data_IF_661861853348
#
_entry.id   IF_661861853348
#
_cell.length_a   1.000
_cell.length_b   1.000
_cell.length_c   1.000
_cell.angle_alpha   90.00
_cell.angle_beta   90.00
_cell.angle_gamma   90.00
#
_symmetry.space_group_name_H-M   'P 1'
#
loop_
_entity.id
_entity.type
_entity.pdbx_description
1 polymer ?
#
# COMPACT_ATOMS: atom_id res chain seq x y z
N UNK A 1 15.82 5.99 -1.16
CA UNK A 1 14.98 6.56 -2.47
C UNK A 1 13.50 5.59 -2.25
N UNK A 2 12.62 5.79 -2.29
CA UNK A 2 11.37 4.98 -2.29
C UNK A 2 10.83 5.21 -3.31
N UNK A 3 10.72 3.98 -4.04
CA UNK A 3 9.77 4.05 -5.58
C UNK A 3 8.76 4.91 -5.13
N UNK A 4 7.89 5.22 -4.56
CA UNK A 4 7.13 6.34 -4.42
C UNK A 4 7.16 7.26 -4.39
N UNK A 5 8.84 7.69 -4.19
CA UNK A 5 9.52 9.57 -4.54
C UNK A 5 9.34 9.42 -5.64
N UNK A 6 9.89 8.64 -6.90
CA UNK A 6 10.17 8.36 -7.71
C UNK A 6 8.82 8.49 -8.79
N UNK A 7 7.85 7.49 -8.10
CA UNK A 7 6.13 7.82 -9.38
C UNK A 7 5.99 9.21 -9.20
N UNK A 8 6.02 9.55 -7.77
CA UNK A 8 5.53 10.88 -7.22
C UNK A 8 6.23 12.24 -8.37
N UNK A 9 7.92 11.75 -8.55
CA UNK A 9 8.59 12.59 -9.58
C UNK A 9 7.87 12.69 -10.65
N UNK A 10 7.89 11.31 -11.31
CA UNK A 10 7.14 10.91 -12.70
C UNK A 10 6.14 11.43 -13.20
N UNK A 11 5.08 11.07 -11.86
CA UNK A 11 3.86 12.32 -11.62
C UNK A 11 3.94 13.85 -12.26
N UNK A 12 4.52 14.11 -11.59
CA UNK A 12 4.91 15.83 -11.61
C UNK A 12 5.25 15.72 -13.25
N UNK A 13 6.57 15.18 -13.37
CA UNK A 13 6.95 15.56 -14.94
C UNK A 13 6.23 15.52 -16.01
N UNK A 14 5.61 14.09 -15.88
CA UNK A 14 4.25 13.72 -16.81
C UNK A 14 3.16 15.33 -16.91
N UNK A 15 2.70 15.66 -15.89
CA UNK A 15 1.38 16.82 -15.29
C UNK A 15 2.30 18.18 -15.83
N UNK A 16 3.48 18.66 -16.17
CA UNK A 16 4.25 19.42 -16.26
C UNK A 16 3.97 19.80 -17.85
N UNK A 17 3.80 18.76 -18.80
CA UNK A 17 3.56 18.75 -20.25
C UNK A 17 2.29 19.25 -20.83
N UNK A 18 2.17 20.19 -21.20
CA UNK A 18 0.73 20.98 -22.08
C UNK A 18 0.14 19.06 -22.53
N UNK A 19 -1.33 19.42 -22.24
CA UNK A 19 -2.10 18.36 -22.39
C UNK A 19 -2.46 17.25 -21.54
N UNK A 20 -1.72 17.29 -20.47
CA UNK A 20 -1.50 16.06 -19.42
C UNK A 20 -2.72 16.39 -18.43
N UNK A 21 -3.59 15.97 -18.04
CA UNK A 21 -4.20 16.28 -16.92
C UNK A 21 -4.03 14.92 -15.58
N UNK A 22 -4.50 15.51 -14.58
CA UNK A 22 -4.63 14.21 -13.54
C UNK A 22 -5.38 13.60 -13.95
N UNK A 23 -6.75 13.66 -14.61
CA UNK A 23 -7.48 12.64 -14.67
C UNK A 23 -6.73 11.17 -15.97
N UNK A 24 -5.95 11.79 -16.00
CA UNK A 24 -5.20 10.76 -17.71
C UNK A 24 -4.29 9.33 -16.70
N UNK A 25 -3.96 10.35 -15.63
CA UNK A 25 -3.62 8.78 -14.73
C UNK A 25 -4.53 8.16 -13.85
N UNK A 26 -4.05 6.55 -13.82
CA UNK A 26 -4.65 5.80 -13.00
C UNK A 26 -3.73 5.36 -11.92
N UNK A 27 -4.07 4.88 -10.87
CA UNK A 27 -2.91 3.86 -10.39
C UNK A 27 -3.74 3.00 -9.68
N UNK A 28 -3.30 2.23 -10.10
CA UNK A 28 -4.17 0.60 -9.71
C UNK A 28 -3.33 0.42 -8.15
N UNK A 29 -4.41 -0.69 -7.18
CA UNK A 29 -3.98 -0.93 -5.81
C UNK A 29 -3.97 -2.72 -6.01
N UNK A 30 -2.53 -2.56 -5.57
CA UNK A 30 -1.69 -3.88 -5.96
C UNK A 30 -1.90 -4.28 -4.40
N UNK A 31 -1.21 -6.04 -4.38
CA UNK A 31 -1.36 -6.67 -3.03
C UNK A 31 -0.31 -6.23 -1.72
N UNK A 32 0.73 -5.38 -2.85
CA UNK A 32 2.04 -4.66 -1.68
C UNK A 32 1.05 -3.06 -0.88
N UNK A 33 0.20 -2.85 -1.51
CA UNK A 33 -0.71 -1.57 -1.19
C UNK A 33 -1.54 -2.05 -0.43
N UNK A 34 -2.47 -3.21 -0.30
CA UNK A 34 -3.37 -3.32 0.21
C UNK A 34 -2.61 -3.96 1.97
N UNK A 35 -1.22 -4.72 1.30
CA UNK A 35 -0.47 -5.38 2.37
C UNK A 35 -0.20 -4.26 3.50
N UNK A 36 0.35 -2.86 3.04
CA UNK A 36 0.60 -1.67 3.94
C UNK A 36 -0.33 -1.01 4.60
N UNK A 37 -1.90 -1.12 3.95
CA UNK A 37 -2.97 -0.42 4.22
C UNK A 37 -3.39 -1.85 5.82
N UNK A 38 -3.21 -2.90 5.84
CA UNK A 38 -3.35 -3.91 6.84
C UNK A 38 -2.63 -3.56 7.78
N UNK A 39 -0.92 -3.66 7.43
CA UNK A 39 0.18 -3.29 8.68
C UNK A 39 -0.02 -2.07 9.24
N UNK A 40 -0.69 -1.10 8.96
CA UNK A 40 -0.49 0.10 9.36
C UNK A 40 -1.75 0.03 10.87
N UNK A 41 -2.75 -0.79 10.39
CA UNK A 41 -4.25 -0.96 11.46
C UNK A 41 -3.85 -2.87 12.17
N UNK A 42 -2.54 -3.40 12.07
CA UNK A 42 -2.36 -4.74 12.85
C UNK A 42 -2.79 -5.14 14.21
N UNK A 43 -2.74 -3.99 14.65
CA UNK A 43 -3.70 -4.46 16.09
C UNK A 43 -4.81 -4.55 16.40
N UNK A 44 -5.40 -4.45 14.76
CA UNK A 44 -7.34 -4.55 15.24
C UNK A 44 -7.34 -5.79 14.14
N UNK A 45 -6.07 -6.76 13.93
CA UNK A 45 -6.37 -8.02 13.60
C UNK A 45 -6.64 -9.40 14.74
N UNK A 46 -7.44 -10.27 14.17
CA UNK A 46 -7.76 -11.73 15.15
C UNK A 46 -6.44 -11.99 15.88
N UNK A 47 -5.48 -12.21 14.89
CA UNK A 47 -4.09 -12.82 15.03
C UNK A 47 -2.78 -12.04 14.66
N UNK A 48 -2.61 -10.71 15.11
CA UNK A 48 -1.78 -9.87 14.89
C UNK A 48 -0.34 -10.10 14.55
N UNK A 49 0.20 -11.15 15.25
CA UNK A 49 1.43 -12.22 15.45
C UNK A 49 1.52 -12.69 13.62
N UNK A 50 0.45 -14.09 13.86
CA UNK A 50 0.69 -14.54 12.54
C UNK A 50 0.03 -14.05 10.92
N UNK A 51 -0.71 -13.19 11.33
CA UNK A 51 -0.91 -12.35 10.22
C UNK A 51 0.50 -11.59 9.57
N UNK A 52 1.10 -10.81 10.75
CA UNK A 52 2.31 -9.85 10.56
C UNK A 52 3.36 -10.62 9.74
N UNK A 53 3.39 -12.22 10.63
CA UNK A 53 4.65 -12.85 10.02
C UNK A 53 4.28 -13.63 8.75
N UNK A 54 3.19 -13.70 8.32
CA UNK A 54 2.64 -14.31 6.91
C UNK A 54 3.39 -12.86 6.31
N UNK A 55 3.08 -11.59 6.04
CA UNK A 55 2.65 -10.26 5.09
C UNK A 55 4.09 -9.88 5.04
N UNK A 56 4.98 -10.42 6.22
CA UNK A 56 6.37 -10.12 6.15
C UNK A 56 7.17 -11.02 5.04
N UNK A 57 6.63 -12.76 5.19
CA UNK A 57 7.40 -13.49 3.80
C UNK A 57 6.83 -13.15 2.79
N UNK A 58 5.41 -12.40 2.32
CA UNK A 58 4.81 -12.13 1.34
C UNK A 58 5.56 -10.54 0.88
N UNK A 59 6.46 -10.34 1.38
CA UNK A 59 7.04 -9.16 0.51
C UNK A 59 7.10 -7.77 1.78
N UNK A 60 6.67 -7.88 2.79
CA UNK A 60 6.37 -6.48 3.73
C UNK A 60 7.78 -6.25 3.91
N UNK A 61 8.67 -6.98 4.12
CA UNK A 61 9.26 -6.51 4.87
C UNK A 61 10.53 -5.28 3.90
N UNK A 62 10.59 -6.07 2.81
CA UNK A 62 11.59 -4.48 1.83
C UNK A 62 10.73 -3.30 2.29
N UNK A 63 9.29 -3.50 2.02
CA UNK A 63 8.67 -2.15 2.04
C UNK A 63 8.63 -1.41 3.34
N UNK A 64 8.88 -1.95 4.45
CA UNK A 64 9.18 -1.55 6.04
C UNK A 64 10.67 -1.15 6.13
N UNK A 65 11.53 -1.64 5.64
CA UNK A 65 12.87 -1.28 5.30
C UNK A 65 13.16 -0.13 4.13
N UNK A 66 12.49 0.17 3.70
CA UNK A 66 12.26 1.05 2.56
C UNK A 66 11.65 2.82 3.39
N UNK A 67 11.02 2.63 4.67
CA UNK A 67 10.70 3.43 5.28
C UNK A 67 11.52 3.32 6.86
N UNK A 68 12.85 2.95 6.87
CA UNK A 68 13.67 2.59 7.54
C UNK A 68 13.39 1.70 9.13
N UNK A 69 12.18 1.05 8.64
CA UNK A 69 11.65 0.46 10.30
C UNK A 69 12.34 -1.15 9.73
N UNK A 70 12.48 -1.54 11.10
CA UNK A 70 13.19 -2.88 10.97
C UNK A 70 11.91 -4.20 11.36
N UNK A 71 11.99 -5.10 10.21
CA UNK A 71 10.92 -5.79 10.58
C UNK A 71 11.18 -7.07 11.57
N UNK A 72 12.25 -7.14 12.33
CA UNK A 72 12.42 -7.76 13.35
C UNK A 72 11.94 -7.23 14.70
N UNK A 73 11.51 -5.40 14.92
CA UNK A 73 10.99 -5.23 16.32
C UNK A 73 9.71 -5.41 15.56
N UNK A 74 8.61 -5.69 14.57
CA UNK A 74 7.34 -5.50 14.36
C UNK A 74 7.15 -6.80 15.00
N UNK A 75 7.68 -7.97 14.75
CA UNK A 75 7.08 -9.42 15.73
C UNK A 75 7.10 -9.15 17.16
N UNK A 76 8.45 -8.56 17.51
CA UNK A 76 8.23 -8.76 18.83
C UNK A 76 7.59 -7.71 19.53
N UNK A 77 7.18 -6.63 18.84
CA UNK A 77 5.86 -5.40 19.19
C UNK A 77 4.73 -6.26 19.15
N UNK A 78 3.95 -7.18 18.05
CA UNK A 78 2.97 -8.48 18.30
C UNK A 78 2.89 -8.95 19.81
N UNK A 79 3.88 -9.61 19.64
CA UNK A 79 4.43 -10.47 21.03
C UNK A 79 3.99 -9.53 22.55
N UNK A 80 4.80 -8.06 22.37
CA UNK A 80 4.38 -7.52 23.81
C UNK A 80 2.83 -6.81 23.74
N UNK A 81 1.25 -7.73 23.32
CA UNK A 81 0.13 -7.28 23.24
C UNK A 81 0.16 -6.55 22.39
N UNK A 82 -1.62 -5.74 22.83
CA UNK A 82 -2.15 -4.97 21.89
C UNK A 82 -1.52 -3.34 21.93
N UNK A 83 -1.01 -3.03 22.93
CA UNK A 83 -0.26 -1.58 23.64
C UNK A 83 0.83 -1.29 23.05
N UNK A 84 1.40 -2.54 22.81
CA UNK A 84 3.10 -2.78 22.31
C UNK A 84 2.90 -2.31 20.60
N UNK A 85 1.74 -3.63 19.92
CA UNK A 85 1.35 -3.46 18.45
C UNK A 85 1.28 -2.00 17.89
N UNK A 86 0.46 -1.16 18.92
CA UNK A 86 -0.39 0.22 18.73
C UNK A 86 0.55 1.10 18.89
N UNK A 87 1.65 0.67 19.65
CA UNK A 87 3.06 1.94 19.16
C UNK A 87 3.91 1.50 18.46
N UNK A 88 3.90 0.26 17.80
CA UNK A 88 4.91 0.40 16.45
C UNK A 88 3.61 0.64 15.44
N UNK A 89 2.56 0.27 15.33
CA UNK A 89 1.66 0.97 13.91
C UNK A 89 2.17 2.19 14.19
N UNK A 90 2.06 2.91 15.19
CA UNK A 90 2.06 4.03 15.32
C UNK A 90 3.30 5.14 14.81
N UNK A 91 4.23 4.05 14.99
CA UNK A 91 5.81 4.45 14.44
C UNK A 91 5.96 4.06 12.46
N UNK A 92 5.06 3.18 12.43
CA UNK A 92 4.87 2.65 10.73
C UNK A 92 4.40 4.38 10.17
N UNK A 93 3.18 4.45 10.76
CA UNK A 93 2.31 5.54 10.59
C UNK A 93 3.30 7.51 10.01
N UNK A 94 4.13 7.03 11.21
CA UNK A 94 4.98 8.08 11.57
C UNK A 94 5.62 8.12 10.37
N UNK A 95 6.88 7.26 10.37
CA UNK A 95 7.63 7.35 9.02
C UNK A 95 6.82 7.43 7.72
N UNK A 96 5.74 6.87 7.11
CA UNK A 96 4.89 6.90 6.37
C UNK A 96 4.70 8.46 5.80
N UNK A 97 4.59 9.21 7.19
CA UNK A 97 3.75 10.66 7.13
C UNK A 97 5.01 11.62 6.89
N UNK A 98 6.57 10.98 7.47
CA UNK A 98 7.47 11.55 7.07
C UNK A 98 8.09 12.03 5.46
N UNK A 99 7.22 11.17 4.84
CA UNK A 99 7.21 11.15 3.11
C UNK A 99 6.43 11.89 2.48
N UNK A 100 6.74 12.97 2.23
CA UNK A 100 5.30 13.59 1.87
C UNK A 100 4.80 13.25 0.71
N UNK A 101 3.12 13.70 0.77
CA UNK A 101 2.61 12.96 -0.78
C UNK A 101 2.25 11.57 -0.57
N UNK A 102 3.17 10.75 0.40
CA UNK A 102 2.93 9.00 -0.01
C UNK A 102 1.47 8.76 0.84
N UNK A 103 0.83 9.00 1.74
CA UNK A 103 -0.29 8.84 2.35
C UNK A 103 -1.07 9.42 1.55
N UNK A 104 -1.07 10.76 0.64
CA UNK A 104 -2.18 11.30 0.13
C UNK A 104 -2.07 10.75 -1.36
N UNK A 105 -0.89 10.26 -1.86
CA UNK A 105 -1.52 9.09 -3.02
C UNK A 105 -1.89 7.65 -2.35
N UNK A 106 -1.72 6.99 -1.54
CA UNK A 106 -2.32 6.33 -1.41
C UNK A 106 -3.87 5.70 -1.38
N UNK A 107 -4.33 7.18 -1.14
CA UNK A 107 -6.08 7.05 -1.23
C UNK A 107 -6.37 7.38 -2.65
N UNK A 108 -5.81 7.72 -3.49
CA UNK A 108 -6.09 7.69 -5.08
C UNK A 108 -5.68 6.45 -5.29
N UNK A 109 -5.59 5.74 -4.55
CA UNK A 109 -5.34 4.03 -5.51
C UNK A 109 -6.45 3.46 -5.63
N UNK A 110 -7.01 2.67 -6.96
CA UNK A 110 -8.35 2.44 -7.43
C UNK A 110 -8.25 0.91 -7.19
N UNK A 111 -9.06 -0.01 -7.28
CA UNK A 111 -9.14 -1.34 -7.57
C UNK A 111 -9.41 -1.83 -8.98
N UNK A 112 -9.37 -1.02 -9.65
CA UNK A 112 -9.59 -0.95 -11.20
C UNK A 112 -9.97 0.59 -12.55
N UNK A 113 -9.12 0.56 -13.33
CA UNK A 113 -9.54 1.84 -14.33
C UNK A 113 -10.19 0.86 -15.43
N UNK A 114 -11.12 2.04 -16.42
CA UNK A 114 -11.31 1.68 -17.44
C UNK A 114 -11.14 2.65 -18.68
N UNK A 115 -10.98 2.62 -19.60
CA UNK A 115 -11.35 3.35 -20.91
C UNK A 115 -12.49 2.59 -21.89
N UNK A 116 -12.83 3.14 -23.03
CA UNK A 116 -13.82 3.23 -23.66
C UNK A 116 -13.09 1.78 -24.31
N UNK A 117 -13.42 0.47 -23.97
CA UNK A 117 -12.64 -1.25 -24.73
C UNK A 117 -11.69 -1.56 -23.85
N UNK A 118 -11.22 -0.90 -22.74
CA UNK A 118 -10.16 -1.78 -21.83
C UNK A 118 -10.65 -1.44 -20.16
N UNK A 119 -10.25 -2.57 -19.46
CA UNK A 119 -10.64 -2.90 -18.45
C UNK A 119 -8.82 -3.00 -17.90
N UNK A 120 -8.53 -2.42 -16.80
CA UNK A 120 -6.76 -2.71 -15.86
C UNK A 120 -7.46 -3.00 -14.68
N UNK A 121 -6.92 -3.71 -14.32
CA UNK A 121 -6.51 -4.85 -13.10
C UNK A 121 -5.50 -5.07 -12.15
N UNK A 122 -5.67 -4.81 -10.72
CA UNK A 122 -3.94 -5.38 -11.07
C UNK A 122 -3.46 -7.04 -10.86
N UNK A 123 -5.09 -7.58 -10.35
CA UNK A 123 -4.63 -8.98 -10.29
C UNK A 123 -5.20 -9.78 -11.28
N UNK A 124 -5.53 -9.50 -12.15
CA UNK A 124 -6.63 -10.28 -13.24
C UNK A 124 -7.95 -10.28 -12.82
N UNK A 125 -8.84 -11.14 -13.65
CA UNK A 125 -10.43 -10.80 -13.60
C UNK A 125 -10.19 -12.46 -13.69
N UNK A 126 -11.72 -12.67 -12.86
CA UNK A 126 -12.01 -14.28 -12.67
C UNK A 126 -13.38 -14.69 -14.32
N UNK A 127 -12.77 -14.99 -15.14
CA UNK A 127 -13.81 -14.95 -16.62
C UNK A 127 -15.31 -15.97 -15.99
N UNK A 128 -15.00 -16.85 -15.42
CA UNK A 128 -16.49 -17.56 -14.77
C UNK A 128 -17.16 -16.42 -13.89
N UNK A 129 -16.67 -15.57 -13.61
CA UNK A 129 -17.91 -14.76 -12.53
C UNK A 129 -18.10 -13.63 -12.98
N UNK A 130 -19.78 -12.95 -12.74
CA UNK A 130 -19.97 -11.93 -13.19
C UNK A 130 -18.81 -10.32 -12.70
N UNK A 131 -19.00 -9.14 -13.28
CA UNK A 131 -17.88 -8.33 -13.21
C UNK A 131 -18.23 -7.94 -12.08
N UNK A 132 -19.44 -7.53 -11.78
CA UNK A 132 -20.16 -6.78 -10.13
C UNK A 132 -19.46 -7.61 -9.08
N UNK A 133 -19.38 -9.04 -9.62
CA UNK A 133 -18.66 -9.87 -8.52
C UNK A 133 -17.10 -9.90 -8.11
N UNK A 134 -16.39 -9.26 -9.01
CA UNK A 134 -14.98 -9.47 -8.98
C UNK A 134 -14.22 -8.34 -7.88
N UNK A 135 -14.82 -8.15 -6.87
CA UNK A 135 -13.93 -7.65 -5.62
C UNK A 135 -13.84 -8.20 -4.46
#
# INVERSE_FOLDING_TARGET
>A
MATLDELLAFRRALLARDGWKATDLAYLRGGQEEMWTKVCQIQFAPDPGGTLAWMLKSGLAGTLASYGLDPQESLAACRGGVMEAARWTARVLAAWRAHPGHEAFAVHLSCAAYTQGALFVHAGLDPARPLEDQG
#
